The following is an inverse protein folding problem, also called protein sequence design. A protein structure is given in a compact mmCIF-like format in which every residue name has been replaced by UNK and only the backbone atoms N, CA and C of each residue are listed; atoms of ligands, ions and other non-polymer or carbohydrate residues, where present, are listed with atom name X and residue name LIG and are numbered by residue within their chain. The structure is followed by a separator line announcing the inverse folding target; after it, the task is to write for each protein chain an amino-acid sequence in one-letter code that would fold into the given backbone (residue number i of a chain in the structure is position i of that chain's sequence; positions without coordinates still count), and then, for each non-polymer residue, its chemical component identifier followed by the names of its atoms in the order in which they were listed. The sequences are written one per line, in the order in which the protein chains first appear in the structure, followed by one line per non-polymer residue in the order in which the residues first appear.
data_IF_075471032414
#
_entry.id   IF_075471032414
#
_cell.length_a   1.000
_cell.length_b   1.000
_cell.length_c   1.000
_cell.angle_alpha   90.00
_cell.angle_beta   90.00
_cell.angle_gamma   90.00
#
_symmetry.space_group_name_H-M   'P 1'
#
loop_
_entity.id
_entity.type
_entity.pdbx_description
1 polymer ?
#
# COMPACT_ATOMS: atom_id res chain seq x y z
N UNK A 1 64.60 -56.15 95.02
CA UNK A 1 62.51 -56.32 95.19
C UNK A 1 62.12 -56.68 96.05
N UNK A 2 61.70 -56.24 97.39
CA UNK A 2 61.35 -57.04 98.27
C UNK A 2 59.83 -56.68 98.03
N UNK A 3 58.98 -58.12 97.73
CA UNK A 3 57.35 -58.42 97.19
C UNK A 3 56.94 -58.15 98.94
N UNK A 4 56.81 -56.71 99.41
CA UNK A 4 56.01 -56.49 100.71
C UNK A 4 54.44 -56.79 100.14
N UNK A 5 54.54 -58.08 101.07
CA UNK A 5 53.02 -58.43 100.67
C UNK A 5 51.89 -58.10 101.52
N UNK A 6 51.20 -56.87 100.40
CA UNK A 6 50.12 -56.33 100.89
C UNK A 6 48.97 -56.86 101.01
N UNK A 7 48.28 -56.27 102.28
CA UNK A 7 47.11 -56.56 102.73
C UNK A 7 45.94 -56.49 101.96
N UNK A 8 45.20 -57.12 101.98
CA UNK A 8 44.03 -57.17 100.77
C UNK A 8 43.18 -56.51 101.55
N UNK A 9 41.99 -55.84 100.97
CA UNK A 9 40.87 -54.57 101.76
C UNK A 9 39.85 -55.89 102.75
N UNK A 10 39.62 -57.09 102.28
CA UNK A 10 39.26 -58.09 103.94
C UNK A 10 40.46 -58.27 104.67
N UNK A 11 41.61 -58.62 104.56
CA UNK A 11 42.73 -58.58 105.47
C UNK A 11 43.02 -57.24 106.23
N UNK A 12 42.98 -56.43 105.24
CA UNK A 12 43.42 -54.93 106.56
C UNK A 12 41.57 -54.19 107.26
N UNK A 13 40.68 -54.70 106.95
CA UNK A 13 39.23 -54.95 107.68
C UNK A 13 39.42 -56.15 108.90
N UNK A 14 39.88 -57.03 108.52
CA UNK A 14 40.08 -57.81 109.99
C UNK A 14 41.01 -57.11 110.53
N UNK A 15 42.36 -56.69 110.17
CA UNK A 15 43.24 -56.02 111.17
C UNK A 15 42.38 -54.86 112.29
N UNK A 16 41.65 -54.33 110.64
CA UNK A 16 41.06 -52.64 111.60
C UNK A 16 39.93 -53.65 113.08
N UNK A 17 39.25 -54.29 112.48
CA UNK A 17 38.38 -54.94 113.39
C UNK A 17 38.89 -56.30 115.00
N UNK A 18 40.10 -56.19 114.45
CA UNK A 18 41.27 -57.20 115.28
C UNK A 18 40.37 -58.40 115.44
N UNK A 19 39.26 -59.00 114.14
CA UNK A 19 38.61 -59.77 114.26
C UNK A 19 39.09 -61.73 114.53
N UNK A 20 40.48 -61.74 114.57
CA UNK A 20 40.88 -63.31 115.13
C UNK A 20 41.14 -62.92 116.88
N UNK A 21 41.20 -62.02 117.46
CA UNK A 21 41.38 -61.67 118.60
C UNK A 21 39.84 -61.94 119.03
N UNK A 22 38.65 -61.03 118.86
CA UNK A 22 37.77 -60.59 119.42
C UNK A 22 36.48 -62.23 119.07
N UNK A 23 37.30 -62.80 117.91
CA UNK A 23 36.63 -64.20 117.69
C UNK A 23 37.11 -65.72 118.67
N UNK A 24 38.35 -65.60 118.56
CA UNK A 24 38.69 -66.35 120.18
C UNK A 24 38.11 -65.53 121.04
N UNK A 25 37.69 -64.67 121.53
CA UNK A 25 37.26 -64.05 123.15
C UNK A 25 35.55 -64.54 123.11
N UNK A 26 34.99 -64.70 121.59
CA UNK A 26 33.39 -64.93 121.93
C UNK A 26 33.45 -66.11 121.70
N UNK A 27 34.35 -67.09 121.39
CA UNK A 27 34.06 -68.46 121.56
C UNK A 27 34.31 -68.93 122.98
N UNK A 28 35.50 -68.02 123.44
CA UNK A 28 35.80 -68.85 124.68
C UNK A 28 34.04 -68.14 126.07
N UNK A 29 33.72 -67.06 125.49
CA UNK A 29 32.14 -66.47 126.35
C UNK A 29 31.22 -67.25 125.69
N UNK A 30 31.11 -68.02 125.20
CA UNK A 30 29.74 -68.98 124.29
C UNK A 30 30.28 -69.85 124.70
N UNK A 31 31.37 -70.52 124.97
CA UNK A 31 31.61 -71.74 126.05
C UNK A 31 31.21 -71.34 127.71
N UNK A 32 31.69 -70.59 127.92
CA UNK A 32 31.69 -70.21 129.33
C UNK A 32 29.95 -69.82 129.89
N UNK A 33 29.41 -69.94 129.13
CA UNK A 33 28.06 -69.78 129.26
C UNK A 33 26.96 -70.75 128.77
N UNK A 34 27.74 -71.56 128.14
CA UNK A 34 27.11 -73.26 127.92
C UNK A 34 26.00 -73.82 127.94
N UNK A 35 26.35 -73.98 129.78
CA UNK A 35 25.56 -74.68 130.39
C UNK A 35 24.23 -74.10 131.22
N UNK A 36 24.30 -72.81 130.83
CA UNK A 36 23.09 -72.12 131.23
C UNK A 36 21.67 -72.29 130.44
N UNK A 37 21.30 -73.57 130.72
CA UNK A 37 20.56 -74.12 129.82
C UNK A 37 18.97 -73.56 129.96
N UNK A 38 18.48 -73.47 131.31
CA UNK A 38 17.63 -73.34 131.92
C UNK A 38 17.34 -72.46 133.21
N UNK A 39 16.58 -71.49 134.14
CA UNK A 39 16.71 -71.13 135.03
C UNK A 39 15.67 -71.78 135.77
N UNK A 40 16.18 -72.15 137.16
CA UNK A 40 15.76 -72.86 138.07
C UNK A 40 14.95 -72.05 139.64
N UNK A 41 15.95 -70.82 139.64
CA UNK A 41 15.66 -70.15 140.70
C UNK A 41 16.61 -68.75 140.42
N UNK A 42 16.00 -67.60 141.12
CA UNK A 42 16.17 -66.12 141.35
C UNK A 42 17.72 -65.76 140.57
N UNK A 43 18.92 -66.80 141.47
CA UNK A 43 19.95 -66.74 141.26
C UNK A 43 20.35 -67.33 140.02
N UNK A 44 19.93 -68.01 139.34
CA UNK A 44 20.04 -68.03 137.80
C UNK A 44 19.73 -67.38 137.16
N UNK A 45 18.47 -66.42 137.15
CA UNK A 45 18.03 -65.14 136.55
C UNK A 45 19.02 -64.37 136.61
N UNK A 46 19.52 -64.18 137.65
CA UNK A 46 20.74 -62.58 137.82
C UNK A 46 22.16 -63.55 136.53
N UNK A 47 22.07 -64.95 137.27
CA UNK A 47 23.41 -65.58 135.99
C UNK A 47 23.15 -65.37 134.61
N UNK A 48 22.20 -66.02 134.27
CA UNK A 48 22.04 -65.42 132.54
C UNK A 48 21.50 -63.65 132.58
N UNK A 49 21.39 -63.32 133.46
CA UNK A 49 21.60 -61.76 132.82
C UNK A 49 22.69 -61.05 132.99
N UNK A 50 23.36 -61.27 133.42
CA UNK A 50 25.03 -61.06 133.71
C UNK A 50 25.76 -61.63 132.44
N UNK A 51 25.46 -63.02 131.93
CA UNK A 51 25.97 -63.47 130.83
C UNK A 51 25.83 -63.13 129.85
N UNK A 52 24.09 -62.37 129.61
CA UNK A 52 23.81 -61.99 128.33
C UNK A 52 24.02 -60.59 128.47
N UNK A 53 24.21 -59.58 129.56
CA UNK A 53 24.88 -57.79 129.21
C UNK A 53 26.39 -58.42 128.76
N UNK A 54 27.00 -59.34 129.39
CA UNK A 54 28.32 -59.28 128.66
C UNK A 54 28.63 -59.82 127.38
N UNK A 55 28.10 -60.62 126.82
CA UNK A 55 27.73 -61.02 125.66
C UNK A 55 27.42 -59.84 125.06
N UNK A 56 26.27 -58.74 125.25
CA UNK A 56 25.41 -57.49 124.48
C UNK A 56 26.93 -56.88 124.69
N UNK A 57 27.61 -56.50 125.67
CA UNK A 57 28.38 -55.69 125.75
C UNK A 57 29.66 -55.79 124.25
N UNK A 58 30.04 -56.91 124.31
CA UNK A 58 31.03 -57.30 123.10
C UNK A 58 30.46 -57.33 122.26
N UNK A 59 29.31 -57.50 121.94
CA UNK A 59 28.58 -56.93 120.22
C UNK A 59 28.42 -55.64 120.17
N UNK A 60 28.42 -54.65 121.31
CA UNK A 60 28.37 -53.19 121.24
C UNK A 60 29.84 -52.68 120.99
N UNK A 61 30.63 -53.20 121.59
CA UNK A 61 31.98 -52.80 121.31
C UNK A 61 32.66 -53.30 120.04
N UNK A 62 32.53 -54.66 119.25
CA UNK A 62 32.51 -54.58 117.92
C UNK A 62 31.93 -53.77 116.76
N UNK A 63 30.31 -53.56 117.02
CA UNK A 63 29.77 -52.82 116.48
C UNK A 63 30.23 -51.36 116.20
N UNK A 64 30.90 -51.12 117.74
CA UNK A 64 31.68 -49.77 117.80
C UNK A 64 32.75 -49.51 117.09
N UNK A 65 33.67 -50.37 117.08
CA UNK A 65 35.09 -50.49 116.18
C UNK A 65 34.82 -50.35 115.03
N UNK A 66 33.48 -51.10 114.40
CA UNK A 66 33.30 -51.19 112.84
C UNK A 66 32.91 -49.76 112.59
N UNK A 67 32.54 -49.28 113.05
CA UNK A 67 31.69 -47.86 113.04
C UNK A 67 33.26 -46.90 112.80
N UNK A 68 33.87 -47.00 114.07
CA UNK A 68 34.80 -46.50 114.25
C UNK A 68 35.89 -46.61 112.78
N UNK A 69 35.84 -47.60 112.38
CA UNK A 69 37.15 -48.37 111.64
C UNK A 69 36.06 -47.81 109.83
N UNK A 70 35.29 -47.87 109.86
CA UNK A 70 34.53 -47.14 108.43
C UNK A 70 34.53 -45.49 108.52
N UNK A 71 34.48 -45.00 109.73
CA UNK A 71 34.70 -43.46 109.68
C UNK A 71 36.40 -42.71 109.24
N UNK A 72 37.15 -43.81 110.22
CA UNK A 72 38.51 -43.64 109.70
C UNK A 72 39.01 -43.87 108.23
N UNK A 73 38.03 -44.64 107.48
CA UNK A 73 38.31 -44.92 106.45
C UNK A 73 38.20 -44.02 105.36
N UNK A 74 36.58 -43.23 105.87
CA UNK A 74 36.10 -42.35 104.78
C UNK A 74 37.16 -41.05 105.09
N UNK A 75 37.69 -40.42 106.33
CA UNK A 75 38.38 -39.42 106.25
C UNK A 75 39.65 -39.96 105.99
N UNK A 76 40.31 -41.10 105.76
CA UNK A 76 41.23 -41.34 104.54
C UNK A 76 41.35 -40.90 103.35
N UNK A 77 39.51 -41.03 103.00
CA UNK A 77 39.45 -41.26 101.28
C UNK A 77 39.37 -39.70 101.05
N UNK A 78 38.95 -39.19 102.08
CA UNK A 78 39.27 -37.61 101.99
C UNK A 78 40.14 -36.91 101.84
N UNK A 79 40.93 -37.38 102.96
CA UNK A 79 42.47 -36.76 102.97
C UNK A 79 43.12 -36.97 101.58
N UNK A 80 43.09 -38.46 101.10
CA UNK A 80 43.68 -38.83 99.51
C UNK A 80 43.31 -37.70 98.51
N UNK A 81 41.91 -37.32 98.32
CA UNK A 81 41.27 -36.58 97.43
C UNK A 81 42.25 -35.00 97.73
N UNK A 82 41.54 -34.77 98.93
CA UNK A 82 42.11 -33.36 99.06
C UNK A 82 43.48 -33.21 98.71
N UNK A 83 44.54 -34.19 99.01
CA UNK A 83 46.17 -33.89 98.64
C UNK A 83 46.40 -34.20 97.20
N UNK A 84 45.46 -35.34 96.28
CA UNK A 84 45.40 -35.20 94.65
C UNK A 84 45.17 -33.86 94.25
N UNK A 85 43.78 -33.06 95.19
CA UNK A 85 43.50 -31.64 94.37
C UNK A 85 44.52 -30.53 94.45
N UNK A 86 45.42 -30.75 96.01
CA UNK A 86 46.69 -30.11 95.97
C UNK A 86 47.76 -30.32 95.61
N UNK A 87 48.19 -31.30 94.67
CA UNK A 87 48.94 -31.81 93.84
C UNK A 87 48.69 -31.41 92.59
N UNK A 88 47.24 -31.51 92.06
CA UNK A 88 47.19 -31.05 90.50
C UNK A 88 46.91 -29.57 90.37
N UNK A 89 46.82 -29.04 91.49
CA UNK A 89 46.33 -27.08 91.92
C UNK A 89 47.94 -26.73 91.59
N UNK A 90 48.83 -27.30 91.89
CA UNK A 90 50.42 -26.58 92.13
C UNK A 90 50.73 -27.34 90.33
N UNK A 91 50.71 -27.78 89.68
CA UNK A 91 51.05 -27.75 88.50
C UNK A 91 50.12 -27.21 87.21
N UNK A 92 49.13 -27.26 87.40
CA UNK A 92 47.70 -26.93 86.26
C UNK A 92 48.26 -25.61 86.23
N UNK A 93 48.02 -24.62 86.84
CA UNK A 93 48.85 -23.20 86.08
C UNK A 93 49.56 -23.20 85.29
N UNK A 94 51.18 -23.77 85.61
CA UNK A 94 51.91 -24.11 84.89
C UNK A 94 51.98 -24.72 83.71
N UNK A 95 51.15 -25.75 84.01
CA UNK A 95 50.88 -26.20 82.14
C UNK A 95 50.15 -25.38 81.36
N UNK A 96 49.20 -24.44 82.16
CA UNK A 96 48.17 -23.39 81.26
C UNK A 96 48.70 -22.55 80.70
N UNK A 97 49.95 -22.26 81.71
CA UNK A 97 50.96 -20.80 81.11
C UNK A 97 51.96 -21.39 80.16
N UNK A 98 52.49 -22.53 80.45
CA UNK A 98 53.17 -23.51 79.15
C UNK A 98 52.47 -23.36 78.10
N UNK A 99 51.03 -24.09 77.99
CA UNK A 99 50.14 -24.08 77.08
C UNK A 99 50.14 -22.45 76.02
N UNK A 100 49.74 -21.58 76.45
CA UNK A 100 49.48 -20.16 76.02
C UNK A 100 50.85 -19.70 75.52
N UNK A 101 51.73 -20.31 75.75
CA UNK A 101 53.11 -19.41 75.59
C UNK A 101 53.58 -20.00 74.35
N UNK A 102 53.24 -21.34 73.95
CA UNK A 102 53.16 -22.73 73.02
C UNK A 102 52.50 -21.66 71.92
N UNK A 103 51.19 -21.36 72.13
CA UNK A 103 50.03 -21.39 71.42
C UNK A 103 50.66 -20.15 70.80
N UNK A 104 50.60 -19.17 71.83
CA UNK A 104 51.45 -17.41 71.42
C UNK A 104 52.52 -17.57 70.18
N UNK A 105 53.09 -18.14 70.70
CA UNK A 105 54.48 -18.41 69.42
C UNK A 105 54.54 -18.99 68.50
N UNK A 106 53.26 -20.05 68.35
CA UNK A 106 52.47 -20.85 66.46
C UNK A 106 51.50 -19.27 66.49
N UNK A 107 51.17 -18.94 67.00
CA UNK A 107 50.48 -17.83 66.31
C UNK A 107 50.96 -16.94 65.59
N UNK A 108 52.31 -16.50 66.34
CA UNK A 108 52.99 -15.61 65.65
C UNK A 108 53.90 -15.93 64.65
N UNK A 109 54.51 -16.88 64.72
CA UNK A 109 55.35 -17.80 63.52
C UNK A 109 53.81 -17.87 61.95
N UNK A 110 52.88 -18.44 62.34
CA UNK A 110 52.42 -18.38 61.33
C UNK A 110 51.19 -16.88 60.76
N UNK A 111 51.65 -16.24 61.91
CA UNK A 111 51.15 -14.68 61.28
C UNK A 111 52.17 -14.28 60.41
N UNK A 112 53.55 -14.25 60.87
CA UNK A 112 54.88 -13.90 59.97
C UNK A 112 55.02 -14.35 58.49
N UNK A 113 54.27 -16.03 58.80
CA UNK A 113 54.67 -16.22 57.64
C UNK A 113 53.28 -15.65 56.66
N UNK A 114 52.21 -15.87 57.03
CA UNK A 114 50.96 -15.41 56.06
C UNK A 114 51.42 -13.95 56.01
N UNK A 115 52.33 -13.23 56.54
CA UNK A 115 52.56 -11.76 56.27
C UNK A 115 53.38 -11.71 54.69
N UNK A 116 54.61 -12.44 54.84
CA UNK A 116 55.43 -12.79 54.31
C UNK A 116 54.85 -13.47 52.60
N UNK A 117 53.96 -14.16 52.84
CA UNK A 117 53.45 -15.08 51.44
C UNK A 117 52.08 -13.57 51.10
N UNK A 118 52.05 -13.55 52.25
CA UNK A 118 50.62 -11.87 51.25
C UNK A 118 51.51 -10.93 50.79
N UNK A 119 52.92 -10.81 51.61
CA UNK A 119 53.48 -9.16 50.86
C UNK A 119 54.59 -9.91 49.56
N UNK A 120 54.30 -11.42 49.47
CA UNK A 120 55.04 -11.55 48.02
C UNK A 120 53.99 -11.44 47.13
N UNK A 121 53.01 -12.03 47.91
CA UNK A 121 51.59 -12.08 46.26
C UNK A 121 51.18 -11.11 45.92
N UNK A 122 51.18 -9.74 46.79
CA UNK A 122 50.52 -8.79 46.47
C UNK A 122 51.84 -7.62 45.54
N UNK A 123 53.19 -8.53 45.88
CA UNK A 123 54.70 -7.98 44.86
C UNK A 123 54.10 -8.67 43.47
N UNK A 124 54.14 -9.81 43.18
CA UNK A 124 53.35 -10.47 42.43
C UNK A 124 52.68 -10.02 41.65
N UNK A 125 51.37 -9.71 42.05
CA UNK A 125 50.14 -8.78 41.53
C UNK A 125 50.52 -7.84 41.06
N UNK A 126 51.39 -6.95 41.69
CA UNK A 126 51.61 -5.45 41.36
C UNK A 126 52.09 -6.00 39.44
N UNK A 127 53.04 -6.27 40.32
CA UNK A 127 54.03 -6.56 38.16
C UNK A 127 53.18 -6.65 37.50
N UNK A 128 52.17 -8.23 37.33
CA UNK A 128 51.28 -8.84 36.47
C UNK A 128 50.35 -7.79 36.10
N UNK A 129 49.91 -6.89 37.30
CA UNK A 129 48.77 -5.97 37.02
C UNK A 129 49.86 -4.50 35.96
N UNK A 130 50.80 -4.54 35.90
CA UNK A 130 51.25 -3.62 34.93
C UNK A 130 51.55 -4.21 33.73
N UNK A 131 51.68 -5.63 33.76
CA UNK A 131 51.94 -5.94 32.20
C UNK A 131 50.42 -6.12 31.84
N UNK A 132 49.50 -6.31 32.29
CA UNK A 132 47.90 -6.44 32.00
C UNK A 132 47.50 -5.18 31.31
N UNK A 133 47.85 -3.88 32.42
CA UNK A 133 47.52 -2.34 32.03
C UNK A 133 48.47 -2.68 30.09
N UNK A 134 49.73 -2.85 30.19
CA UNK A 134 49.89 -2.72 28.66
C UNK A 134 49.45 -3.33 27.99
N UNK A 135 49.56 -4.52 27.89
CA UNK A 135 48.48 -5.22 27.00
C UNK A 135 47.03 -4.89 26.71
N UNK A 136 46.25 -4.09 27.60
CA UNK A 136 44.77 -3.31 27.59
C UNK A 136 45.19 -2.09 26.13
N UNK A 137 46.14 -1.42 26.29
CA UNK A 137 46.81 -0.24 25.64
C UNK A 137 45.44 -0.26 24.06
N UNK A 138 46.10 -0.90 22.91
CA UNK A 138 45.71 -1.37 22.12
C UNK A 138 44.02 -1.45 21.71
N UNK A 139 43.14 -1.72 23.08
CA UNK A 139 42.13 -1.84 23.23
C UNK A 139 41.49 -0.70 23.48
N UNK A 140 42.38 0.26 24.40
CA UNK A 140 42.04 1.90 24.39
C UNK A 140 41.72 2.43 23.46
N UNK A 141 42.60 2.26 22.42
CA UNK A 141 42.67 3.04 21.41
C UNK A 141 42.42 3.23 20.12
N UNK A 142 41.29 1.48 19.75
CA UNK A 142 40.31 1.52 19.15
C UNK A 142 39.58 2.92 18.80
N UNK A 143 39.60 3.25 16.98
CA UNK A 143 38.48 4.30 17.06
C UNK A 143 39.30 5.83 17.65
N UNK A 144 40.39 5.94 17.94
CA UNK A 144 41.17 6.78 17.84
C UNK A 144 42.03 7.21 16.85
N UNK A 145 42.83 8.72 16.82
CA UNK A 145 43.40 9.35 15.46
C UNK A 145 44.75 8.95 15.61
N UNK A 146 45.24 8.64 14.40
CA UNK A 146 46.74 8.47 13.83
C UNK A 146 47.80 8.90 14.89
N UNK A 147 47.25 10.01 15.27
CA UNK A 147 48.25 11.37 16.25
C UNK A 147 48.32 10.75 17.22
N UNK A 148 47.13 10.58 17.93
CA UNK A 148 46.47 10.00 19.40
C UNK A 148 47.61 8.52 19.20
N UNK A 149 47.11 7.23 18.48
CA UNK A 149 48.13 6.06 18.59
C UNK A 149 49.67 6.32 18.09
N UNK A 150 50.03 7.14 17.34
CA UNK A 150 51.47 7.66 17.24
C UNK A 150 52.08 8.14 18.79
N UNK A 151 51.29 9.15 19.11
CA UNK A 151 51.92 9.40 20.54
C UNK A 151 52.10 8.40 21.70
N UNK A 152 50.92 7.51 21.48
CA UNK A 152 51.01 5.96 22.25
C UNK A 152 52.02 5.29 22.05
N UNK A 153 52.29 5.25 21.09
CA UNK A 153 53.46 4.49 20.84
C UNK A 153 54.91 4.94 20.97
N UNK A 154 55.13 6.29 20.86
CA UNK A 154 56.29 7.21 21.28
C UNK A 154 56.32 6.84 23.15
N UNK A 155 55.16 7.28 23.63
CA UNK A 155 54.97 7.04 25.51
C UNK A 155 55.80 5.49 25.54
N UNK A 156 55.29 4.17 25.20
CA UNK A 156 55.48 3.03 25.24
C UNK A 156 57.24 2.85 24.78
N UNK A 157 57.66 3.22 23.76
CA UNK A 157 59.33 3.03 23.54
C UNK A 157 59.82 3.47 24.47
N UNK A 158 59.51 4.71 25.71
CA UNK A 158 60.24 5.21 26.40
C UNK A 158 59.91 5.07 27.79
N UNK A 159 58.98 4.12 27.70
CA UNK A 159 59.37 2.80 29.44
C UNK A 159 59.74 1.64 29.02
N UNK A 160 60.72 2.33 30.03
CA UNK A 160 62.30 1.05 30.47
C UNK A 160 61.40 -0.07 31.57
N UNK A 161 61.79 -1.37 30.92
CA UNK A 161 61.56 -2.56 31.26
C UNK A 161 62.58 -2.77 32.08
N UNK A 162 63.03 -3.20 33.75
CA UNK A 162 63.98 -2.97 34.31
C UNK A 162 63.76 -4.14 35.01
N UNK A 163 64.65 -4.67 35.36
CA UNK A 163 65.30 -6.04 37.11
C UNK A 163 64.17 -5.35 37.78
N UNK A 164 64.90 -4.21 38.07
CA UNK A 164 64.18 -3.35 39.38
C UNK A 164 62.82 -3.34 39.51
N UNK A 165 62.09 -2.75 38.14
CA UNK A 165 60.79 -2.20 38.39
C UNK A 165 60.06 -4.26 37.54
N UNK A 166 60.34 -4.69 37.23
CA UNK A 166 59.68 -5.96 36.31
C UNK A 166 60.37 -7.19 37.42
N UNK A 167 61.42 -7.15 37.83
CA UNK A 167 61.88 -8.84 38.45
C UNK A 167 62.31 -9.27 37.72
N UNK A 168 61.77 -11.00 38.12
CA UNK A 168 61.02 -12.05 37.15
C UNK A 168 60.44 -12.02 36.11
N UNK A 169 59.71 -11.36 36.16
CA UNK A 169 58.65 -10.80 35.28
C UNK A 169 59.20 -10.12 34.00
N UNK A 170 60.61 -9.24 33.99
CA UNK A 170 61.14 -8.71 32.77
C UNK A 170 61.02 -8.69 31.92
N UNK A 171 61.49 -10.10 31.29
CA UNK A 171 61.44 -10.60 29.82
C UNK A 171 60.05 -10.84 29.85
N UNK A 172 59.27 -11.52 30.27
CA UNK A 172 57.49 -11.11 30.12
C UNK A 172 57.39 -9.92 29.66
N UNK A 173 57.37 -8.77 30.76
CA UNK A 173 56.93 -7.62 30.11
C UNK A 173 57.82 -7.01 28.78
N UNK A 174 59.12 -7.28 28.66
CA UNK A 174 59.35 -6.60 27.15
C UNK A 174 59.10 -7.18 26.01
N UNK A 175 58.74 -8.68 26.29
CA UNK A 175 57.95 -9.42 24.92
C UNK A 175 56.27 -8.58 25.09
N UNK A 176 55.35 -8.50 26.34
CA UNK A 176 54.37 -7.86 25.94
C UNK A 176 54.14 -6.28 25.27
N UNK A 177 55.61 -5.87 25.82
CA UNK A 177 56.12 -4.28 25.34
C UNK A 177 56.37 -4.42 23.57
N UNK A 178 56.69 -5.47 23.22
CA UNK A 178 57.41 -5.48 21.77
C UNK A 178 55.85 -5.51 21.19
N UNK A 179 54.88 -6.45 21.58
CA UNK A 179 53.82 -7.34 21.03
C UNK A 179 53.12 -5.98 20.56
N UNK A 180 52.38 -5.42 21.59
CA UNK A 180 52.33 -4.30 22.09
C UNK A 180 52.52 -2.64 21.13
N UNK A 181 53.23 -2.91 20.87
CA UNK A 181 53.56 -1.62 19.95
C UNK A 181 53.64 -2.22 18.52
N UNK A 182 54.06 -3.43 18.23
CA UNK A 182 53.58 -4.14 17.21
C UNK A 182 52.24 -3.94 16.52
N UNK A 183 51.29 -3.99 17.49
CA UNK A 183 50.00 -4.01 17.31
C UNK A 183 49.44 -2.53 17.19
N UNK A 184 50.03 -1.84 17.82
CA UNK A 184 50.01 -0.40 17.97
C UNK A 184 50.21 0.44 16.69
N UNK A 185 51.51 -0.04 16.13
CA UNK A 185 52.25 -0.47 14.97
C UNK A 185 51.39 -0.36 13.37
N UNK A 186 50.57 -1.72 13.80
CA UNK A 186 49.31 -2.14 12.45
C UNK A 186 47.89 -0.96 12.51
N UNK A 187 47.60 -0.55 13.31
CA UNK A 187 46.42 0.13 13.93
C UNK A 187 46.94 1.36 13.28
N UNK A 188 48.02 1.69 13.58
CA UNK A 188 48.63 3.43 13.39
C UNK A 188 48.47 3.71 11.71
N UNK A 189 48.87 2.45 11.09
CA UNK A 189 49.29 2.38 10.05
C UNK A 189 47.68 2.33 8.72
N UNK A 190 46.87 1.79 9.27
CA UNK A 190 45.55 1.48 8.98
C UNK A 190 44.54 2.98 9.34
N UNK A 191 44.85 3.60 10.30
CA UNK A 191 44.48 5.07 10.70
C UNK A 191 44.90 6.26 9.46
N UNK A 192 45.95 6.05 9.57
CA UNK A 192 46.81 6.91 8.46
C UNK A 192 46.35 6.71 7.16
N UNK A 193 45.99 5.51 6.47
CA UNK A 193 45.42 5.25 5.65
C UNK A 193 44.21 5.66 5.23
N UNK A 194 42.78 5.30 6.42
CA UNK A 194 41.63 5.20 6.64
C UNK A 194 41.73 7.50 6.95
N UNK A 195 42.69 8.27 7.03
CA UNK A 195 42.25 9.31 7.16
C UNK A 195 42.90 10.04 6.24
N UNK A 196 43.81 9.71 5.16
CA UNK A 196 44.39 10.60 4.01
C UNK A 196 43.10 10.04 2.90
N UNK A 197 42.25 8.63 3.30
CA UNK A 197 41.49 8.73 2.05
C UNK A 197 40.31 9.31 2.41
N UNK A 198 39.94 9.90 3.84
CA UNK A 198 38.89 11.04 4.16
C UNK A 198 39.03 11.83 3.35
N UNK A 199 40.05 12.61 3.67
CA UNK A 199 41.12 13.85 2.93
C UNK A 199 40.58 13.77 1.49
N UNK A 200 41.23 12.32 0.79
CA UNK A 200 41.02 12.73 -0.61
C UNK A 200 39.23 12.74 -1.25
N UNK A 201 38.14 11.94 -0.21
CA UNK A 201 36.92 11.64 -0.63
C UNK A 201 36.78 13.31 -0.30
N UNK A 202 37.06 14.12 0.97
CA UNK A 202 36.46 15.21 0.97
C UNK A 202 36.72 16.16 0.04
N UNK A 203 37.78 16.18 -0.55
CA UNK A 203 38.56 16.99 -1.84
C UNK A 203 37.76 16.48 -2.73
N UNK A 204 37.64 15.60 -3.24
CA UNK A 204 36.38 14.91 -4.35
C UNK A 204 35.06 15.52 -4.63
N UNK A 205 33.91 15.19 -3.05
CA UNK A 205 32.77 15.98 -2.81
C UNK A 205 33.05 17.16 -3.17
N UNK A 206 33.99 18.05 -2.44
CA UNK A 206 34.55 19.34 -2.84
C UNK A 206 34.24 19.96 -4.19
N UNK A 207 35.15 18.97 -4.95
CA UNK A 207 35.61 19.19 -6.16
C UNK A 207 34.52 19.33 -7.11
N UNK A 208 33.68 17.96 -7.23
CA UNK A 208 32.17 17.59 -7.42
C UNK A 208 31.23 18.96 -7.15
N UNK A 209 30.89 19.15 -5.65
CA UNK A 209 30.47 20.57 -5.49
C UNK A 209 30.28 21.74 -6.32
N UNK A 210 31.48 22.09 -6.45
CA UNK A 210 32.01 23.33 -7.83
C UNK A 210 31.61 23.02 -8.77
N UNK A 211 31.95 22.02 -9.61
CA UNK A 211 31.74 21.53 -10.76
C UNK A 211 30.43 21.45 -10.90
N UNK A 212 29.26 21.24 -10.41
CA UNK A 212 27.91 21.05 -10.17
C UNK A 212 27.23 22.65 -10.22
N UNK A 213 27.60 23.18 -9.29
CA UNK A 213 27.79 24.78 -8.83
C UNK A 213 28.14 25.48 -10.14
N UNK A 214 29.20 25.09 -11.16
CA UNK A 214 29.18 25.87 -12.45
C UNK A 214 28.63 25.25 -13.48
N UNK A 215 28.31 24.17 -13.30
CA UNK A 215 27.10 23.61 -14.28
C UNK A 215 26.12 23.82 -14.12
N UNK A 216 25.28 24.28 -12.80
CA UNK A 216 24.19 25.24 -12.72
C UNK A 216 24.08 26.45 -13.26
N UNK A 217 25.50 27.18 -13.02
CA UNK A 217 25.43 28.47 -13.67
C UNK A 217 25.59 28.30 -15.07
N UNK A 218 26.35 27.51 -15.80
CA UNK A 218 26.05 27.70 -17.19
C UNK A 218 24.89 27.38 -17.53
N UNK A 219 24.24 26.69 -16.85
CA UNK A 219 22.70 25.84 -17.57
C UNK A 219 21.71 26.91 -16.99
N UNK A 220 21.95 28.00 -16.14
CA UNK A 220 21.24 29.11 -16.20
C UNK A 220 21.62 30.47 -16.96
N UNK A 221 22.64 30.72 -17.66
CA UNK A 221 23.33 31.45 -18.37
C UNK A 221 22.49 30.88 -19.59
N UNK A 222 22.85 29.58 -20.24
CA UNK A 222 22.14 28.99 -20.91
C UNK A 222 20.77 29.13 -21.01
N UNK A 223 20.11 28.74 -20.44
CA UNK A 223 18.56 29.01 -20.33
C UNK A 223 17.69 30.77 -20.45
N UNK A 224 18.78 31.87 -19.55
CA UNK A 224 18.47 32.58 -19.72
C UNK A 224 18.56 33.51 -20.95
N UNK A 225 20.02 33.12 -21.67
CA UNK A 225 20.03 33.24 -23.11
C UNK A 225 19.16 32.78 -24.45
N UNK A 226 18.83 31.37 -24.04
CA UNK A 226 17.19 31.14 -24.71
C UNK A 226 15.66 31.64 -24.57
N UNK A 227 15.76 32.05 -23.20
CA UNK A 227 14.60 33.01 -23.20
C UNK A 227 14.78 34.05 -23.79
N UNK A 228 15.74 34.75 -23.95
CA UNK A 228 16.24 36.53 -24.66
C UNK A 228 15.77 35.99 -26.15
N UNK A 229 16.29 35.15 -26.65
CA UNK A 229 16.46 34.51 -28.02
C UNK A 229 15.09 34.04 -28.62
N UNK A 230 14.32 33.34 -27.39
CA UNK A 230 12.85 33.23 -27.63
C UNK A 230 11.75 34.32 -27.83
N UNK A 231 11.96 35.15 -26.84
CA UNK A 231 11.78 36.85 -26.67
C UNK A 231 11.90 37.54 -28.09
N UNK A 232 12.67 37.75 -28.31
CA UNK A 232 13.43 38.41 -29.87
C UNK A 232 12.66 37.65 -30.88
N UNK A 233 12.68 36.61 -31.01
CA UNK A 233 12.28 35.73 -31.88
C UNK A 233 10.43 35.68 -32.03
N UNK A 234 9.96 35.77 -30.91
CA UNK A 234 8.33 36.37 -30.70
C UNK A 234 7.77 37.58 -31.03
N UNK A 235 8.53 38.60 -30.54
CA UNK A 235 8.83 39.93 -30.98
C UNK A 235 8.77 39.80 -32.66
N UNK A 236 9.79 39.30 -33.11
CA UNK A 236 10.25 39.64 -34.46
C UNK A 236 8.92 39.01 -35.39
N UNK A 237 8.11 37.78 -35.20
CA UNK A 237 7.10 36.72 -35.24
C UNK A 237 5.81 37.69 -35.21
N UNK A 238 5.47 38.64 -34.07
CA UNK A 238 4.30 39.60 -33.66
C UNK A 238 4.65 40.94 -34.64
N UNK A 239 5.98 41.23 -34.90
CA UNK A 239 6.28 42.28 -35.37
C UNK A 239 5.71 42.17 -37.11
N UNK A 240 6.40 40.88 -37.56
CA UNK A 240 5.94 40.48 -39.03
C UNK A 240 4.68 40.20 -39.36
N UNK A 241 3.67 39.45 -38.19
CA UNK A 241 2.48 38.96 -38.58
C UNK A 241 1.45 40.24 -38.93
N UNK A 242 1.62 41.58 -37.47
CA UNK A 242 1.35 42.89 -37.53
C UNK A 242 1.93 43.88 -38.90
N UNK A 243 2.81 43.46 -39.49
CA UNK A 243 3.21 44.14 -40.80
C UNK A 243 2.19 43.43 -42.24
N UNK A 244 1.99 42.11 -41.97
CA UNK A 244 1.76 41.29 -42.83
C UNK A 244 0.10 41.40 -43.02
N UNK A 245 -0.24 41.97 -41.75
CA UNK A 245 -2.08 42.10 -41.16
C UNK A 245 -2.25 43.54 -41.73
N UNK A 246 -1.66 44.30 -41.34
CA UNK A 246 -1.48 45.84 -42.04
C UNK A 246 -1.59 46.19 -43.67
N UNK A 247 -0.64 45.10 -44.03
CA UNK A 247 -0.30 45.23 -45.91
C UNK A 247 -2.22 44.27 -45.90
N UNK A 248 -2.73 43.13 -45.42
CA UNK A 248 -3.83 43.11 -45.91
C UNK A 248 -4.87 43.66 -46.02
N UNK A 249 -4.89 44.55 -44.79
CA UNK A 249 -5.95 45.87 -44.40
C UNK A 249 -5.70 46.57 -45.46
N UNK A 250 -4.69 46.87 -45.95
CA UNK A 250 -4.50 48.29 -46.84
C UNK A 250 -4.60 47.88 -48.35
N UNK A 251 -4.54 46.50 -48.43
CA UNK A 251 -4.55 45.80 -49.64
C UNK A 251 -6.21 45.52 -49.82
N UNK A 252 -6.90 45.11 -48.87
CA UNK A 252 -8.40 45.03 -48.67
C UNK A 252 -9.02 46.47 -48.90
N UNK A 253 -8.83 47.33 -48.39
CA UNK A 253 -9.27 48.45 -48.18
C UNK A 253 -8.95 48.92 -49.34
N UNK A 254 -7.57 48.87 -50.44
CA UNK A 254 -7.92 49.38 -51.76
C UNK A 254 -8.61 49.17 -52.95
N UNK A 255 -8.65 47.22 -52.57
CA UNK A 255 -9.78 46.49 -53.41
C UNK A 255 -11.40 47.27 -53.42
N UNK A 256 -11.59 47.64 -51.95
CA UNK A 256 -12.89 47.84 -51.36
C UNK A 256 -13.08 49.27 -52.10
N UNK A 257 -11.85 50.46 -52.10
CA UNK A 257 -12.29 51.17 -53.00
C UNK A 257 -11.86 51.45 -54.31
N UNK A 258 -11.47 50.15 -55.24
CA UNK A 258 -11.48 49.99 -56.75
C UNK A 258 -12.56 49.45 -56.29
N UNK A 259 -13.80 48.46 -55.96
CA UNK A 259 -14.98 48.23 -56.04
C UNK A 259 -15.83 49.31 -56.47
N UNK A 260 -16.24 50.05 -55.02
CA UNK A 260 -16.90 51.07 -54.64
C UNK A 260 -16.81 52.31 -56.07
N UNK A 261 -15.36 52.71 -56.23
CA UNK A 261 -15.35 53.43 -57.44
C UNK A 261 -15.92 52.65 -58.67
N UNK A 262 -16.05 50.92 -59.23
CA UNK A 262 -16.39 50.56 -60.28
C UNK A 262 -18.28 50.42 -59.99
N UNK A 263 -17.85 50.12 -58.97
CA UNK A 263 -19.83 50.18 -58.72
C UNK A 263 -20.50 51.40 -58.88
N UNK A 264 -19.61 52.89 -58.34
CA UNK A 264 -19.88 54.06 -58.57
C UNK A 264 -20.01 54.12 -60.30
N UNK A 265 -19.23 54.03 -61.16
CA UNK A 265 -19.34 54.23 -62.74
C UNK A 265 -20.53 53.03 -63.06
N UNK A 266 -20.53 51.83 -62.63
CA UNK A 266 -21.63 50.86 -63.33
C UNK A 266 -22.96 51.26 -62.99
N UNK A 267 -22.83 51.65 -61.55
CA UNK A 267 -24.64 52.38 -61.51
C UNK A 267 -24.70 53.83 -61.85
N UNK A 268 -23.67 54.46 -62.51
CA UNK A 268 -23.97 55.93 -63.14
C UNK A 268 -24.00 55.29 -64.60
N UNK A 269 -23.64 54.52 -65.26
CA UNK A 269 -23.36 54.02 -66.59
C UNK A 269 -25.00 53.40 -66.62
N UNK A 270 -25.81 52.53 -65.48
CA UNK A 270 -26.48 52.40 -65.56
C UNK A 270 -27.91 53.01 -65.14
N UNK A 271 -27.52 54.00 -64.75
CA UNK A 271 -28.47 55.27 -64.51
C UNK A 271 -28.57 55.86 -65.98
N UNK A 272 -27.42 56.51 -66.48
CA UNK A 272 -27.52 56.80 -68.27
C UNK A 272 -28.47 55.87 -68.74
N UNK A 273 -28.19 54.86 -68.89
CA UNK A 273 -28.49 53.88 -69.88
C UNK A 273 -30.07 53.72 -69.20
N UNK A 274 -30.46 54.02 -68.04
CA UNK A 274 -31.92 54.14 -67.55
C UNK A 274 -33.00 55.17 -67.97
N UNK A 275 -32.11 56.43 -68.38
CA UNK A 275 -32.24 57.71 -68.37
C UNK A 275 -32.66 57.72 -70.66
N UNK A 276 -31.70 57.14 -70.84
CA UNK A 276 -31.52 56.92 -72.30
C UNK A 276 -32.83 55.89 -72.59
N UNK A 277 -33.35 54.56 -72.00
CA UNK A 277 -34.07 53.91 -72.33
C UNK A 277 -35.56 54.56 -71.96
N UNK A 278 -35.73 55.38 -71.01
CA UNK A 278 -36.87 56.06 -70.44
C UNK A 278 -36.96 57.12 -71.20
N UNK A 279 -36.03 57.49 -72.01
CA UNK A 279 -36.32 58.86 -73.01
C UNK A 279 -36.81 58.07 -74.29
N UNK A 280 -36.25 56.72 -74.74
CA UNK A 280 -36.81 56.24 -75.49
C UNK A 280 -37.75 55.56 -75.49
N UNK A 281 -38.38 55.25 -74.82
CA UNK A 281 -39.69 54.70 -73.93
C UNK A 281 -40.21 55.87 -74.28
N UNK A 282 -40.75 56.46 -73.59
CA UNK A 282 -41.22 58.44 -73.64
C UNK A 282 -41.47 58.69 -75.34
N UNK A 283 -40.88 58.49 -75.86
CA UNK A 283 -40.52 58.85 -77.52
C UNK A 283 -41.69 57.99 -78.26
N UNK A 284 -41.51 56.70 -77.67
CA UNK A 284 -41.98 55.59 -78.52
C UNK A 284 -43.45 55.78 -78.18
N UNK A 285 -43.85 56.05 -76.61
CA UNK A 285 -45.39 55.92 -75.90
C UNK A 285 -45.85 57.56 -76.43
N UNK A 286 -45.25 58.51 -77.10
CA UNK A 286 -45.86 59.21 -78.05
C UNK A 286 -46.09 59.29 -78.99
N UNK A 287 -45.33 58.46 -78.89
CA UNK A 287 -45.51 57.65 -81.15
C UNK A 287 -46.44 57.16 -80.88
N UNK A 288 -46.93 55.86 -80.22
CA UNK A 288 -47.65 54.89 -80.17
C UNK A 288 -49.47 55.55 -79.52
N UNK A 289 -49.42 56.68 -78.21
CA UNK A 289 -50.71 57.64 -78.37
C UNK A 289 -51.15 58.76 -79.24
N UNK A 290 -50.01 58.92 -80.48
CA UNK A 290 -50.46 60.01 -81.95
C UNK A 290 -50.75 58.68 -82.77
N UNK A 291 -50.18 57.70 -83.03
CA UNK A 291 -50.44 56.20 -83.55
C UNK A 291 -51.90 56.16 -83.34
N UNK A 292 -52.35 56.02 -82.23
CA UNK A 292 -53.54 55.03 -81.56
C UNK A 292 -54.99 56.19 -81.58
N UNK A 293 -54.74 57.68 -81.87
CA UNK A 293 -55.60 58.95 -81.38
C UNK A 293 -56.05 59.32 -82.97
N UNK A 294 -54.85 58.76 -83.68
CA UNK A 294 -55.48 58.71 -85.56
C UNK A 294 -55.57 58.23 -85.98
N UNK A 295 -56.04 56.72 -85.45
CA UNK A 295 -56.35 55.43 -85.83
C UNK A 295 -57.58 55.32 -85.08
N UNK A 296 -57.62 56.05 -84.27
CA UNK A 296 -58.97 55.91 -83.23
C UNK A 296 -60.26 57.04 -83.96
N UNK A 297 -59.75 58.22 -84.76
CA UNK A 297 -60.25 59.12 -85.20
C UNK A 297 -60.70 58.89 -86.64
N UNK A 298 -59.74 57.79 -87.38
CA UNK A 298 -60.36 57.33 -89.06
C UNK A 298 -60.90 56.06 -88.54
N UNK A 299 -60.91 55.57 -87.47
CA UNK A 299 -62.38 54.41 -87.28
C UNK A 299 -63.38 54.65 -87.01
N UNK A 300 -63.91 55.83 -85.98
CA UNK A 300 -64.26 56.49 -85.89
C UNK A 300 -65.31 57.54 -86.99
N UNK A 301 -64.52 57.93 -88.09
CA UNK A 301 -64.97 58.48 -88.93
C UNK A 301 -65.66 57.19 -90.34
N UNK A 302 -64.93 56.22 -90.11
CA UNK A 302 -65.37 54.94 -91.07
C UNK A 302 -66.63 54.54 -90.44
N UNK A 303 -66.85 54.26 -89.29
CA UNK A 303 -68.24 53.96 -88.42
C UNK A 303 -69.18 54.53 -88.50
N UNK A 304 -68.90 55.75 -88.47
CA UNK A 304 -69.98 57.11 -88.64
C UNK A 304 -70.61 57.08 -90.21
N UNK A 305 -70.43 56.43 -91.07
CA UNK A 305 -70.00 56.77 -92.16
C UNK A 305 -70.82 55.38 -92.78
N UNK A 306 -70.26 54.36 -92.14
CA UNK A 306 -71.16 53.35 -92.29
C UNK A 306 -72.35 53.17 -91.72
N UNK A 307 -72.34 53.61 -90.85
CA UNK A 307 -73.78 53.60 -89.70
C UNK A 307 -74.76 54.33 -90.50
N UNK A 308 -74.27 55.61 -91.33
CA UNK A 308 -75.66 56.39 -92.30
C UNK A 308 -76.25 55.39 -93.45
N UNK A 309 -75.04 55.12 -94.00
CA UNK A 309 -75.33 54.33 -95.30
C UNK A 309 -76.14 52.79 -94.25
N UNK A 310 -76.01 52.03 -93.09
CA UNK A 310 -76.88 50.81 -93.07
C UNK A 310 -77.95 51.21 -92.84
N UNK A 311 -78.28 52.44 -92.13
CA UNK A 311 -79.26 52.67 -91.53
C UNK A 311 -80.48 53.26 -92.68
N UNK A 312 -80.12 53.93 -93.52
CA UNK A 312 -80.59 54.27 -94.72
C UNK A 312 -80.86 52.88 -95.72
N UNK A 313 -80.37 51.71 -96.09
CA UNK A 313 -80.19 50.99 -96.87
C UNK A 313 -80.72 49.92 -95.74
N UNK A 314 -81.18 50.13 -94.79
CA UNK A 314 -81.72 48.59 -93.74
C UNK A 314 -83.42 49.30 -93.58
N UNK A 315 -83.51 50.77 -94.06
CA UNK A 315 -84.65 51.11 -94.30
C UNK A 315 -85.57 50.87 -95.41
N UNK A 316 -84.71 51.17 -96.70
CA UNK A 316 -84.79 50.29 -98.26
C UNK A 316 -85.04 48.65 -98.34
N UNK A 317 -84.19 48.11 -97.67
CA UNK A 317 -84.21 46.53 -97.68
C UNK A 317 -85.13 46.47 -96.76
N UNK A 318 -85.68 46.48 -95.62
CA UNK A 318 -86.64 46.04 -95.01
C UNK A 318 -88.61 46.28 -95.65
N UNK A 319 -88.44 47.54 -96.47
CA UNK A 319 -89.93 47.34 -97.36
C UNK A 319 -89.67 46.82 -98.86
N UNK A 320 -88.12 46.02 -99.41
CA UNK A 320 -87.97 45.48 -100.65
C UNK A 320 -88.22 43.88 -100.47
N UNK A 321 -87.65 43.18 -98.68
CA UNK A 321 -87.68 42.51 -98.43
C UNK A 321 -89.15 42.02 -97.91
N UNK A 322 -90.45 43.39 -97.47
CA UNK A 322 -91.76 42.79 -97.33
C UNK A 322 -92.61 42.41 -98.64
N UNK A 323 -92.02 43.18 -99.64
CA UNK A 323 -92.21 42.99 -100.97
C UNK A 323 -91.86 41.71 -101.84
N UNK A 324 -90.54 41.70 -101.18
CA UNK A 324 -90.27 40.14 -102.20
C UNK A 324 -90.63 38.94 -101.37
N UNK A 325 -91.07 38.92 -99.80
CA UNK A 325 -91.77 37.71 -99.35
C UNK A 325 -92.84 37.87 -99.70
N UNK A 326 -93.96 39.08 -100.09
CA UNK A 326 -95.04 38.41 -100.66
C UNK A 326 -95.10 37.24 -102.16
N UNK A 327 -94.31 38.02 -103.24
CA UNK A 327 -93.20 37.65 -104.47
C UNK A 327 -93.01 36.33 -104.52
N UNK A 328 -92.44 35.79 -103.10
CA UNK A 328 -91.37 34.78 -103.13
C UNK A 328 -92.54 33.49 -102.80
N UNK A 329 -94.33 33.85 -101.90
CA UNK A 329 -94.68 33.21 -101.50
C UNK A 329 -95.20 32.70 -102.73
N UNK A 330 -95.93 33.12 -103.75
CA UNK A 330 -96.16 33.09 -105.46
C UNK A 330 -95.28 31.74 -105.82
N UNK A 331 -94.14 32.59 -105.64
CA UNK A 331 -92.73 31.93 -106.85
C UNK A 331 -92.87 29.91 -106.27
N UNK A 332 -93.00 29.70 -104.86
CA UNK A 332 -92.74 28.87 -104.31
C UNK A 332 -93.85 28.06 -104.73
N UNK A 333 -95.09 28.46 -104.53
CA UNK A 333 -96.12 27.84 -105.27
C UNK A 333 -96.37 27.42 -106.08
N UNK A 334 -95.62 28.01 -107.03
CA UNK A 334 -95.58 27.70 -108.33
C UNK A 334 -94.02 26.67 -109.11
N UNK A 335 -93.10 26.57 -108.14
CA UNK A 335 -92.38 25.73 -107.90
C UNK A 335 -92.63 24.37 -107.22
N UNK A 336 -93.63 24.62 -106.89
CA UNK A 336 -94.17 23.47 -105.78
C UNK A 336 -95.04 22.21 -106.36
N UNK A 337 -96.31 23.46 -107.77
CA UNK A 337 -96.69 22.35 -108.49
C UNK A 337 -96.08 22.01 -109.93
N UNK A 338 -94.61 22.52 -110.32
CA UNK A 338 -93.82 21.94 -110.92
C UNK A 338 -92.85 20.53 -110.72
N UNK A 339 -92.56 21.24 -109.47
CA UNK A 339 -92.00 19.80 -108.84
C UNK A 339 -92.64 18.42 -108.83
N UNK A 340 -94.00 18.47 -108.33
CA UNK A 340 -95.55 17.70 -108.35
C UNK A 340 -95.63 16.93 -108.77
N UNK A 341 -95.53 17.72 -110.41
CA UNK A 341 -95.68 17.26 -111.35
C UNK A 341 -94.63 16.15 -112.33
N UNK A 342 -93.59 16.78 -111.94
CA UNK A 342 -92.21 16.02 -112.03
C UNK A 342 -92.02 15.05 -111.63
N UNK A 343 -92.09 15.14 -109.80
CA UNK A 343 -92.37 13.41 -109.32
C UNK A 343 -93.34 12.50 -109.17
N UNK A 344 -94.22 13.02 -109.73
CA UNK A 344 -95.55 11.79 -110.56
C UNK A 344 -94.84 11.34 -111.60
N UNK A 345 -94.24 11.40 -112.45
CA UNK A 345 -93.34 10.93 -113.52
C UNK A 345 -92.46 9.98 -113.17
N UNK A 346 -91.34 10.37 -112.51
CA UNK A 346 -90.71 9.92 -111.86
C UNK A 346 -90.77 8.27 -110.98
N UNK A 347 -92.08 8.38 -110.51
CA UNK A 347 -92.35 7.22 -109.55
C UNK A 347 -93.38 6.44 -110.40
N UNK A 348 -93.90 6.51 -111.69
CA UNK A 348 -94.25 5.95 -112.20
C UNK A 348 -93.75 5.18 -112.69
N UNK A 349 -92.53 5.45 -113.31
CA UNK A 349 -91.53 5.27 -114.11
C UNK A 349 -90.39 4.21 -113.04
N UNK A 350 -90.12 4.38 -111.64
CA UNK A 350 -89.20 3.34 -110.96
C UNK A 350 -90.18 2.55 -110.38
N UNK A 351 -91.41 2.68 -110.18
CA UNK A 351 -92.57 0.96 -109.92
C UNK A 351 -92.62 0.06 -111.25
N UNK A 352 -92.21 0.92 -112.18
CA UNK A 352 -93.05 0.04 -113.51
C UNK A 352 -91.88 -1.03 -113.64
N UNK A 353 -90.64 -0.36 -113.79
CA UNK A 353 -88.93 -1.34 -113.83
C UNK A 353 -88.25 -1.64 -113.06
N UNK A 354 -88.39 -1.06 -111.65
CA UNK A 354 -87.52 -1.37 -110.18
C UNK A 354 -86.17 -0.85 -110.66
N UNK A 355 -85.17 -1.59 -109.85
CA UNK A 355 -84.11 -1.49 -109.61
C UNK A 355 -83.41 -2.98 -110.63
N UNK A 356 -82.83 -2.20 -111.57
CA UNK A 356 -82.07 -3.26 -112.84
C UNK A 356 -80.90 -4.61 -112.09
N UNK A 357 -81.09 -5.23 -112.53
CA UNK A 357 -80.17 -6.39 -111.88
C UNK A 357 -78.96 -6.20 -111.49
N UNK A 358 -77.91 -5.72 -112.15
CA UNK A 358 -76.80 -4.76 -111.91
C UNK A 358 -76.82 -4.09 -110.91
N UNK A 359 -78.03 -3.76 -110.60
CA UNK A 359 -77.94 -2.66 -109.42
C UNK A 359 -78.70 -3.11 -108.11
N UNK A 360 -79.46 -4.06 -108.32
CA UNK A 360 -79.41 -5.02 -107.37
C UNK A 360 -78.57 -5.66 -106.44
N UNK A 361 -77.59 -6.22 -107.80
CA UNK A 361 -76.64 -6.89 -107.59
C UNK A 361 -75.13 -5.95 -107.49
N UNK A 362 -75.27 -4.64 -106.97
CA UNK A 362 -74.47 -4.02 -106.70
C UNK A 362 -74.45 -3.59 -105.57
N UNK A 363 -75.65 -3.33 -105.33
CA UNK A 363 -76.32 -2.99 -103.56
C UNK A 363 -75.75 -4.34 -102.60
N UNK A 364 -76.33 -5.45 -103.39
CA UNK A 364 -75.96 -6.23 -102.54
C UNK A 364 -74.62 -6.55 -102.37
N UNK A 365 -73.50 -6.45 -103.19
CA UNK A 365 -71.90 -6.93 -103.23
C UNK A 365 -71.32 -5.90 -102.25
N UNK A 366 -71.90 -4.42 -102.66
CA UNK A 366 -71.87 -3.20 -101.88
C UNK A 366 -72.05 -3.01 -100.40
N UNK A 367 -73.08 -3.71 -99.87
CA UNK A 367 -73.59 -4.09 -98.52
C UNK A 367 -73.05 -4.77 -97.79
N UNK A 368 -72.26 -6.00 -98.47
CA UNK A 368 -71.38 -6.83 -97.81
C UNK A 368 -70.02 -6.55 -97.90
N UNK A 369 -69.93 -5.48 -98.69
CA UNK A 369 -68.17 -5.24 -99.20
C UNK A 369 -68.02 -7.46 -99.92
N UNK A 370 -68.10 -7.42 -100.40
CA UNK A 370 -68.18 -8.75 -101.65
C UNK A 370 -68.31 -8.49 -103.31
N UNK A 371 -67.44 -8.91 -104.06
CA UNK A 371 -67.05 -8.89 -105.42
C UNK A 371 -68.76 -9.28 -105.88
N UNK A 372 -69.28 -8.33 -107.25
CA UNK A 372 -70.41 -8.66 -107.64
C UNK A 372 -70.69 -10.15 -108.00
N UNK A 373 -69.57 -10.97 -108.70
CA UNK A 373 -69.20 -12.25 -108.93
C UNK A 373 -69.84 -13.20 -107.57
N UNK A 374 -69.36 -13.02 -106.43
CA UNK A 374 -70.13 -13.43 -105.44
C UNK A 374 -71.50 -13.40 -104.84
N UNK A 375 -71.81 -11.85 -105.07
CA UNK A 375 -73.24 -11.82 -104.87
C UNK A 375 -74.21 -12.52 -106.11
N UNK A 376 -73.84 -12.55 -107.24
CA UNK A 376 -74.74 -13.35 -108.08
C UNK A 376 -74.90 -14.74 -107.68
N UNK A 377 -73.84 -15.50 -107.43
CA UNK A 377 -73.78 -16.43 -106.63
C UNK A 377 -74.62 -16.94 -105.29
N UNK A 378 -75.06 -16.05 -104.93
CA UNK A 378 -75.78 -16.12 -103.93
C UNK A 378 -76.78 -16.23 -104.43
N UNK A 379 -77.70 -15.23 -105.30
CA UNK A 379 -78.88 -15.01 -106.18
C UNK A 379 -79.51 -16.10 -106.46
N UNK A 380 -78.29 -16.42 -107.34
CA UNK A 380 -78.25 -18.18 -108.05
C UNK A 380 -78.69 -19.27 -106.95
N UNK A 381 -78.79 -19.50 -105.89
CA UNK A 381 -79.32 -20.43 -104.87
C UNK A 381 -80.40 -20.26 -104.05
N UNK A 382 -80.69 -18.84 -104.36
CA UNK A 382 -82.14 -17.79 -104.11
C UNK A 382 -83.50 -19.20 -104.36
N UNK A 383 -83.99 -19.68 -103.04
CA UNK A 383 -85.49 -20.16 -103.56
C UNK A 383 -86.66 -19.84 -102.85
N UNK A 384 -87.23 -19.02 -104.24
CA UNK A 384 -87.92 -18.03 -104.04
C UNK A 384 -89.81 -18.63 -103.66
N UNK A 385 -90.04 -19.76 -103.59
CA UNK A 385 -91.19 -20.51 -103.23
C UNK A 385 -91.70 -20.49 -102.19
N UNK A 386 -90.45 -21.03 -101.44
CA UNK A 386 -90.64 -21.04 -100.61
C UNK A 386 -91.20 -19.81 -99.11
N UNK A 387 -90.36 -18.58 -99.86
CA UNK A 387 -90.38 -17.67 -98.73
C UNK A 387 -91.70 -17.09 -98.61
N UNK A 388 -92.45 -17.02 -100.12
CA UNK A 388 -93.68 -16.74 -100.55
C UNK A 388 -94.62 -16.92 -99.45
N UNK A 389 -94.67 -18.58 -98.76
CA UNK A 389 -95.81 -18.74 -98.56
C UNK A 389 -95.93 -18.34 -96.76
N UNK A 390 -94.30 -18.07 -96.58
CA UNK A 390 -93.99 -17.43 -95.40
C UNK A 390 -94.57 -16.32 -95.39
N UNK A 391 -94.92 -15.44 -96.34
CA UNK A 391 -95.55 -13.89 -96.42
C UNK A 391 -96.47 -13.83 -96.17
N UNK A 392 -97.33 -14.46 -97.51
CA UNK A 392 -98.53 -14.77 -97.16
C UNK A 392 -99.48 -14.49 -96.21
N UNK A 393 -99.40 -15.48 -95.05
CA UNK A 393 -99.75 -15.68 -93.94
C UNK A 393 -99.54 -13.86 -92.53
N UNK A 394 -99.06 -13.58 -92.95
CA UNK A 394 -98.59 -11.90 -92.47
C UNK A 394 -99.06 -10.94 -92.65
N UNK A 395 -99.67 -10.72 -94.07
CA UNK A 395 -100.34 -9.84 -94.85
C UNK A 395 -101.70 -9.89 -94.23
#
# INVERSE_FOLDING_TARGET
MSESKELTVPQRAAVALESARHEQELIALAKKYSDITEIRNPAGREQTHGAMMELANRRIAITKAGKEARDDATKFSKAVIEEEKRLVALIEPEEGRLRTLRDEWDAEREREKAAKAAAEKARVDAIRQRITDMQAIPSLLVGKSAETIAAAIDSLEVVQITLESHQEFAGEAEIVKAVVIAKLGEMLACQQAHEVEQTRIAAERAQLERERAEAAERERIAAAARAEEERKAREARQAEEARLRAEREAHEAELRRQREVEEAKLAEQRAEIARQQAAIDAERQRQADEAARVEREKQAAIAAEAARVAEEERRKREAEEAAARAEAERIRAEQDAAIAEQQRRERVEFEKHGPGDDQILVTVATQFDVDADVALGWLAKFNVAALINKLEKAA
#
